data_IF_768622536065
#
_entry.id   IF_768622536065
#
_cell.length_a   1.000
_cell.length_b   1.000
_cell.length_c   1.000
_cell.angle_alpha   90.00
_cell.angle_beta   90.00
_cell.angle_gamma   90.00
#
_symmetry.space_group_name_H-M   'P 1'
#
loop_
_entity.id
_entity.type
_entity.pdbx_description
1 polymer ?
#
# COMPACT_ATOMS: atom_id res chain seq x y z
N UNK A 1 33.22 40.38 36.75
CA UNK A 1 34.92 40.41 36.05
C UNK A 1 35.04 39.66 34.57
N UNK A 2 36.49 40.16 34.66
CA UNK A 2 36.91 39.93 32.73
C UNK A 2 37.57 38.73 32.62
N UNK A 3 37.70 38.49 31.80
CA UNK A 3 39.13 37.85 30.77
C UNK A 3 40.29 37.87 31.35
N UNK A 4 40.58 36.50 31.06
CA UNK A 4 42.52 36.39 31.05
C UNK A 4 42.58 35.04 30.06
N UNK A 5 43.65 35.12 29.19
CA UNK A 5 43.30 34.68 27.90
C UNK A 5 45.30 34.45 27.82
N UNK A 6 45.73 33.27 26.99
CA UNK A 6 47.20 32.98 26.55
C UNK A 6 46.66 32.14 25.69
N UNK A 7 47.25 31.70 24.64
CA UNK A 7 48.59 31.65 23.76
C UNK A 7 49.87 30.92 24.23
N UNK A 8 50.47 30.16 23.60
CA UNK A 8 50.58 29.74 22.11
C UNK A 8 51.77 29.41 21.73
N UNK A 9 52.09 27.95 20.50
CA UNK A 9 52.96 27.43 19.50
C UNK A 9 54.07 26.73 20.11
N UNK A 10 55.00 26.13 19.14
CA UNK A 10 55.05 26.32 18.34
C UNK A 10 56.38 24.85 17.66
N UNK A 11 56.50 24.76 16.52
CA UNK A 11 57.82 24.16 16.10
C UNK A 11 57.57 22.95 15.46
N UNK A 12 56.87 21.85 14.69
CA UNK A 12 57.93 21.43 13.50
C UNK A 12 59.24 20.33 13.22
N UNK A 13 59.96 19.54 12.42
CA UNK A 13 59.55 19.41 11.26
C UNK A 13 59.84 18.35 10.50
N UNK A 14 59.05 17.74 9.45
CA UNK A 14 59.63 16.64 8.54
C UNK A 14 60.34 15.44 9.19
N UNK A 15 60.77 14.14 8.08
CA UNK A 15 60.72 14.14 6.79
C UNK A 15 59.87 12.85 6.49
N UNK A 16 59.38 12.66 5.04
CA UNK A 16 59.62 12.08 4.19
C UNK A 16 59.59 10.53 4.11
N UNK A 17 59.26 9.61 2.98
CA UNK A 17 58.50 10.27 1.75
C UNK A 17 57.79 8.70 1.47
N UNK A 18 56.84 8.39 0.03
CA UNK A 18 57.36 8.87 -2.03
C UNK A 18 56.28 8.89 -2.21
N UNK A 19 56.75 9.23 -3.65
CA UNK A 19 55.79 8.99 -5.08
C UNK A 19 55.69 7.52 -5.36
N UNK A 20 55.58 6.81 -6.26
CA UNK A 20 55.27 7.55 -7.61
C UNK A 20 53.37 6.62 -8.64
N UNK A 21 52.79 7.19 -9.09
CA UNK A 21 52.98 8.55 -9.87
C UNK A 21 51.88 8.86 -10.96
N UNK A 22 51.50 9.92 -11.88
CA UNK A 22 50.56 10.39 -13.07
C UNK A 22 50.72 10.48 -13.89
N UNK A 23 50.11 10.33 -14.88
CA UNK A 23 50.27 10.20 -16.38
C UNK A 23 48.66 11.30 -16.81
N UNK A 24 49.44 11.90 -17.65
CA UNK A 24 48.00 12.90 -17.79
C UNK A 24 48.15 13.03 -19.49
N UNK A 25 47.28 12.66 -20.55
CA UNK A 25 46.84 13.54 -21.82
C UNK A 25 45.44 14.19 -21.66
N UNK A 26 45.93 14.85 -22.91
CA UNK A 26 44.80 16.06 -23.20
C UNK A 26 45.04 16.41 -24.50
N UNK A 27 43.65 16.35 -25.24
CA UNK A 27 44.17 16.52 -26.79
C UNK A 27 42.67 16.58 -27.51
N UNK A 28 42.59 18.27 -27.50
CA UNK A 28 41.68 18.46 -28.89
C UNK A 28 40.99 18.09 -30.14
N UNK A 29 39.87 17.58 -30.14
CA UNK A 29 39.87 17.27 -31.73
C UNK A 29 38.24 17.81 -32.21
N UNK A 30 38.11 18.31 -33.64
CA UNK A 30 36.89 18.84 -33.08
C UNK A 30 35.38 17.89 -34.31
N UNK A 31 34.27 17.62 -34.33
CA UNK A 31 33.24 17.35 -35.09
C UNK A 31 33.44 16.36 -35.19
N UNK A 32 32.34 15.47 -35.14
CA UNK A 32 31.34 13.84 -35.24
C UNK A 32 29.67 14.04 -34.80
N UNK A 33 28.58 13.23 -35.50
CA UNK A 33 27.41 13.25 -35.03
C UNK A 33 27.44 12.11 -33.97
N UNK A 34 26.41 12.54 -32.89
CA UNK A 34 25.27 11.47 -32.53
C UNK A 34 26.18 10.30 -31.45
N UNK A 35 24.73 10.03 -30.82
CA UNK A 35 24.03 10.34 -29.84
C UNK A 35 23.87 10.16 -28.20
N UNK A 36 22.98 10.52 -27.75
CA UNK A 36 22.72 10.08 -26.52
C UNK A 36 24.14 9.56 -25.34
N UNK A 37 24.50 10.35 -24.16
CA UNK A 37 25.44 9.21 -23.12
C UNK A 37 24.45 9.11 -22.07
N UNK A 38 24.47 7.57 -22.39
CA UNK A 38 23.79 6.80 -21.15
C UNK A 38 24.14 6.83 -19.79
N UNK A 39 23.46 7.12 -18.28
CA UNK A 39 23.37 7.42 -17.18
C UNK A 39 24.29 6.05 -16.92
N UNK A 40 25.23 5.63 -16.06
CA UNK A 40 25.17 4.14 -15.38
C UNK A 40 24.42 3.70 -14.26
N UNK A 41 23.36 3.30 -14.70
CA UNK A 41 21.99 2.42 -14.02
C UNK A 41 22.73 1.41 -13.15
N UNK A 42 21.75 1.87 -11.59
CA UNK A 42 22.67 1.02 -10.62
C UNK A 42 22.14 -0.78 -10.97
N UNK A 43 22.65 -1.29 -11.27
CA UNK A 43 22.63 -2.76 -11.85
C UNK A 43 22.12 -3.54 -10.06
N UNK A 44 20.62 -3.97 -10.04
CA UNK A 44 20.04 -4.20 -8.66
C UNK A 44 21.06 -5.81 -9.25
N UNK A 45 21.22 -6.38 -7.89
CA UNK A 45 21.91 -7.47 -7.73
C UNK A 45 21.09 -8.48 -7.75
N UNK A 46 21.46 -9.78 -8.52
CA UNK A 46 20.96 -10.36 -8.82
C UNK A 46 20.57 -11.47 -7.33
N UNK A 47 21.09 -11.44 -6.36
CA UNK A 47 20.83 -11.36 -4.80
C UNK A 47 19.53 -11.56 -4.47
N UNK A 48 19.34 -9.76 -4.42
CA UNK A 48 17.92 -9.22 -4.36
C UNK A 48 16.71 -10.03 -5.11
N UNK A 49 16.90 -10.30 -6.40
CA UNK A 49 15.90 -11.14 -7.09
C UNK A 49 15.86 -12.66 -7.09
N UNK A 50 16.86 -13.30 -5.49
CA UNK A 50 16.50 -14.53 -5.78
C UNK A 50 16.10 -14.69 -3.93
N UNK A 51 15.63 -13.22 -3.41
CA UNK A 51 14.64 -13.35 -2.22
C UNK A 51 12.47 -13.19 -2.79
N UNK A 52 12.99 -14.05 -3.96
CA UNK A 52 11.48 -13.72 -4.95
C UNK A 52 11.49 -15.08 -4.50
N UNK A 53 12.58 -16.39 -3.66
CA UNK A 53 12.18 -17.79 -3.84
C UNK A 53 10.98 -17.86 -2.49
N UNK A 54 9.47 -17.67 -3.55
CA UNK A 54 8.25 -18.17 -2.76
C UNK A 54 7.90 -18.09 -1.26
N UNK A 55 7.93 -16.89 -0.64
CA UNK A 55 7.15 -16.84 0.48
C UNK A 55 5.80 -17.13 0.57
N UNK A 56 6.23 -18.86 1.39
CA UNK A 56 4.73 -19.68 1.38
C UNK A 56 3.64 -18.96 2.60
N UNK A 57 2.69 -19.14 2.00
CA UNK A 57 1.42 -18.43 2.68
C UNK A 57 -0.57 -18.66 2.66
N UNK A 58 -0.93 -18.91 3.87
CA UNK A 58 -2.26 -19.09 3.58
C UNK A 58 -2.86 -18.91 4.68
N UNK A 59 -3.89 -17.83 4.05
CA UNK A 59 -4.98 -16.89 5.11
C UNK A 59 -6.28 -17.05 4.28
N UNK A 60 -7.15 -17.15 5.48
CA UNK A 60 -8.43 -17.02 5.65
C UNK A 60 -8.94 -16.65 6.78
N UNK A 61 -9.95 -15.42 6.43
CA UNK A 61 -10.37 -14.65 7.40
C UNK A 61 -11.70 -13.81 6.88
N UNK A 62 -11.70 -12.53 7.90
CA UNK A 62 -12.46 -11.83 7.03
C UNK A 62 -12.01 -10.60 6.90
N UNK A 63 -12.82 -9.47 5.88
CA UNK A 63 -12.31 -8.02 5.68
C UNK A 63 -13.10 -7.11 5.57
N UNK A 64 -13.27 -5.72 5.54
CA UNK A 64 -13.85 -4.65 5.10
C UNK A 64 -12.88 -3.95 4.50
N UNK A 65 -13.25 -3.09 3.54
CA UNK A 65 -12.32 -2.09 2.42
C UNK A 65 -13.36 -0.82 2.12
N UNK A 66 -12.92 0.11 3.12
CA UNK A 66 -13.98 1.17 2.66
C UNK A 66 -13.03 2.29 2.17
N UNK A 67 -13.43 3.21 1.16
CA UNK A 67 -13.01 4.79 0.53
C UNK A 67 -13.63 5.53 0.63
N UNK A 68 -13.18 6.50 0.16
CA UNK A 68 -14.23 7.94 -0.18
C UNK A 68 -14.88 7.68 -1.27
N UNK A 69 -14.49 7.11 -2.34
CA UNK A 69 -15.71 7.02 -3.77
C UNK A 69 -17.17 7.01 -2.88
N UNK A 70 -17.88 6.61 -4.56
CA UNK A 70 -19.49 6.88 -4.17
C UNK A 70 -19.54 4.91 -4.34
N UNK A 71 -20.65 4.92 -4.19
CA UNK A 71 -21.02 3.19 -4.49
C UNK A 71 -21.55 2.83 -5.64
N UNK A 72 -21.09 1.80 -6.50
CA UNK A 72 -20.06 0.97 -6.48
C UNK A 72 -18.97 1.82 -6.18
N UNK A 73 -17.80 1.20 -6.45
CA UNK A 73 -16.37 1.89 -6.28
C UNK A 73 -15.79 1.91 -7.98
N UNK A 74 -15.82 2.55 -9.04
CA UNK A 74 -15.35 2.99 -10.15
C UNK A 74 -14.23 1.67 -9.99
N UNK A 75 -13.37 1.94 -8.83
CA UNK A 75 -11.95 1.36 -9.34
C UNK A 75 -12.24 -0.22 -8.37
N UNK A 76 -13.35 -1.25 -8.95
CA UNK A 76 -13.17 -2.29 -9.06
C UNK A 76 -13.35 -2.74 -10.49
N UNK A 77 -13.55 -1.85 -11.83
CA UNK A 77 -13.74 -2.32 -12.59
C UNK A 77 -12.96 -1.26 -13.94
N UNK A 78 -11.66 -0.94 -13.42
CA UNK A 78 -10.60 -0.21 -14.06
C UNK A 78 -10.42 0.89 -14.23
N UNK A 79 -11.78 1.56 -13.33
CA UNK A 79 -11.94 3.19 -13.55
C UNK A 79 -11.29 3.96 -12.05
N UNK A 80 -11.22 5.25 -12.67
CA UNK A 80 -10.42 6.05 -11.74
C UNK A 80 -11.01 6.35 -10.01
N UNK A 81 -10.67 6.83 -8.92
CA UNK A 81 -11.59 7.03 -7.79
C UNK A 81 -12.67 8.65 -8.15
N UNK A 82 -13.29 8.51 -7.87
CA UNK A 82 -14.61 9.42 -8.35
C UNK A 82 -14.44 10.42 -7.23
N UNK A 83 -13.50 10.50 -6.13
CA UNK A 83 -13.09 11.16 -5.20
C UNK A 83 -11.65 11.33 -4.61
N UNK A 84 -11.45 12.87 -4.06
CA UNK A 84 -10.21 12.81 -3.32
C UNK A 84 -8.58 12.69 -3.89
N UNK A 85 -9.15 12.81 -4.93
CA UNK A 85 -7.68 13.27 -6.23
C UNK A 85 -6.89 11.65 -5.84
N UNK A 86 -7.74 10.21 -5.80
CA UNK A 86 -7.12 9.09 -5.37
C UNK A 86 -8.17 8.27 -4.73
N UNK A 87 -7.08 7.51 -3.98
CA UNK A 87 -8.31 6.29 -2.98
C UNK A 87 -7.30 6.61 -1.40
N UNK A 88 -7.88 7.33 -0.73
CA UNK A 88 -7.85 7.65 0.62
C UNK A 88 -8.97 6.31 1.29
N UNK A 89 -8.41 5.51 1.89
CA UNK A 89 -9.38 4.15 1.85
C UNK A 89 -8.75 3.73 3.63
N UNK A 90 -9.27 2.39 3.56
CA UNK A 90 -8.82 1.83 5.44
C UNK A 90 -8.98 0.10 4.83
N UNK A 91 -8.22 -0.74 4.65
CA UNK A 91 -8.86 -1.50 4.67
C UNK A 91 -8.38 -2.81 6.07
N UNK A 92 -9.55 -3.48 6.92
CA UNK A 92 -9.75 -4.15 7.62
C UNK A 92 -9.68 -5.65 7.72
N UNK A 93 -8.88 -6.07 8.27
CA UNK A 93 -8.61 -8.00 8.45
C UNK A 93 -8.87 -8.35 9.41
N UNK A 94 -9.05 -9.22 9.39
CA UNK A 94 -9.58 -10.31 10.81
C UNK A 94 -8.95 -11.40 10.37
N UNK A 95 -7.83 -12.35 11.26
CA UNK A 95 -8.04 -13.49 10.50
C UNK A 95 -8.14 -14.87 11.41
N UNK A 96 -8.80 -15.63 10.89
CA UNK A 96 -9.66 -16.79 11.26
C UNK A 96 -8.75 -17.94 11.61
N UNK A 97 -7.84 -18.17 10.56
CA UNK A 97 -6.89 -19.01 10.49
C UNK A 97 -6.25 -19.07 9.10
N UNK A 98 -4.63 -19.17 9.65
CA UNK A 98 -3.47 -18.83 8.91
C UNK A 98 -2.31 -18.80 9.10
N UNK A 99 -1.10 -18.79 8.05
CA UNK A 99 -0.02 -18.91 8.61
C UNK A 99 0.83 -18.22 7.01
N UNK A 100 2.02 -17.09 7.63
CA UNK A 100 2.92 -16.70 6.37
C UNK A 100 4.17 -17.14 6.78
N UNK A 101 5.27 -18.00 6.29
CA UNK A 101 6.53 -18.42 6.51
C UNK A 101 7.01 -19.62 7.22
N UNK A 102 5.93 -20.00 7.63
CA UNK A 102 5.03 -21.15 9.20
C UNK A 102 4.64 -20.14 10.62
N UNK A 103 4.39 -19.08 10.53
CA UNK A 103 4.45 -18.05 11.33
C UNK A 103 2.75 -18.08 11.37
N UNK A 104 2.23 -18.87 12.45
CA UNK A 104 0.55 -19.32 12.37
C UNK A 104 0.36 -17.33 12.84
N UNK A 105 -1.13 -17.20 12.10
CA UNK A 105 -1.88 -15.91 12.38
C UNK A 105 -3.12 -15.89 12.80
N UNK A 106 -3.65 -17.02 13.08
CA UNK A 106 -5.02 -16.96 13.50
C UNK A 106 -5.07 -16.31 14.79
N UNK A 107 -6.49 -15.22 14.56
CA UNK A 107 -6.67 -14.49 15.56
C UNK A 107 -5.87 -13.20 16.29
N UNK A 108 -5.17 -12.73 14.61
CA UNK A 108 -4.53 -11.54 14.32
C UNK A 108 -5.43 -10.25 13.44
N UNK A 109 -5.39 -9.48 13.71
CA UNK A 109 -6.36 -8.33 13.18
C UNK A 109 -4.98 -7.40 13.05
N UNK A 110 -5.48 -6.69 11.32
CA UNK A 110 -4.63 -5.33 11.21
C UNK A 110 -5.53 -4.73 10.13
N UNK A 111 -4.90 -3.24 9.93
CA UNK A 111 -5.83 -2.35 9.34
C UNK A 111 -4.87 -1.64 8.55
N UNK A 112 -4.59 -1.43 7.09
CA UNK A 112 -3.93 -0.83 6.88
C UNK A 112 -5.10 0.78 6.40
N UNK A 113 -4.46 1.88 6.47
CA UNK A 113 -5.15 3.02 6.02
C UNK A 113 -3.76 3.75 4.94
N UNK A 114 -4.47 4.61 4.32
CA UNK A 114 -3.39 5.38 3.50
C UNK A 114 -4.42 5.77 2.11
N UNK A 115 -3.59 6.69 1.16
CA UNK A 115 -3.98 6.80 -0.12
C UNK A 115 -2.90 6.04 -0.77
N UNK A 116 -3.02 4.64 -1.10
CA UNK A 116 -2.62 3.60 -1.18
C UNK A 116 -2.35 3.98 -3.12
N UNK A 117 -3.09 4.82 -3.79
CA UNK A 117 -3.04 5.36 -5.47
C UNK A 117 -3.83 6.87 -5.04
N UNK A 118 -3.21 7.59 -6.24
CA UNK A 118 -3.70 8.78 -6.47
C UNK A 118 -3.29 9.98 -7.82
N UNK A 119 -4.06 10.69 -8.31
CA UNK A 119 -3.45 11.38 -9.76
C UNK A 119 -2.01 11.92 -9.20
N UNK A 120 -1.52 11.68 -8.26
CA UNK A 120 -0.35 12.28 -7.86
C UNK A 120 0.47 11.24 -6.97
N UNK A 121 1.80 10.28 -7.46
CA UNK A 121 1.57 9.12 -6.36
C UNK A 121 2.66 9.81 -5.69
N UNK A 122 3.21 11.44 -5.62
CA UNK A 122 4.20 11.66 -4.87
C UNK A 122 3.31 12.03 -2.90
N UNK A 123 2.02 12.06 -3.57
CA UNK A 123 0.96 12.18 -2.37
C UNK A 123 0.39 11.07 -1.72
N UNK A 124 1.65 9.78 -2.02
CA UNK A 124 0.86 8.61 -1.81
C UNK A 124 1.07 8.40 -0.28
N UNK A 125 0.49 7.32 0.52
CA UNK A 125 1.05 6.95 1.64
C UNK A 125 0.17 5.94 2.17
N UNK A 126 0.74 5.39 3.49
CA UNK A 126 -0.17 4.54 3.93
C UNK A 126 0.88 4.00 5.53
N UNK A 127 -0.50 3.43 6.47
CA UNK A 127 0.30 3.36 7.49
C UNK A 127 -0.34 2.13 8.25
N UNK A 128 0.31 1.36 8.69
CA UNK A 128 -0.36 -0.04 9.22
C UNK A 128 -0.33 -0.60 10.64
N UNK A 129 -1.73 -0.54 10.59
CA UNK A 129 -2.06 -0.76 12.74
C UNK A 129 -2.27 -2.19 12.61
N UNK A 130 -1.37 -3.37 13.07
CA UNK A 130 -1.79 -4.54 13.72
C UNK A 130 -2.08 -4.39 15.50
N UNK A 131 -2.90 -5.72 15.98
CA UNK A 131 -3.82 -5.79 17.14
C UNK A 131 -2.48 -6.05 17.93
N UNK A 132 -2.75 -5.46 19.26
CA UNK A 132 -1.61 -5.99 20.27
C UNK A 132 -1.25 -6.80 20.97
N UNK A 133 -1.74 -8.18 20.78
CA UNK A 133 -1.35 -9.28 21.11
C UNK A 133 -0.69 -9.89 19.60
N UNK A 134 -0.14 -9.12 19.07
CA UNK A 134 0.50 -9.27 17.88
C UNK A 134 2.29 -9.76 18.33
N UNK A 135 2.27 -11.23 18.49
CA UNK A 135 3.92 -11.46 18.75
C UNK A 135 5.04 -11.34 17.86
N UNK A 136 6.69 -10.40 17.95
CA UNK A 136 7.31 -10.67 17.48
C UNK A 136 7.64 -11.06 16.23
N UNK A 137 7.61 -12.39 16.00
CA UNK A 137 7.69 -13.25 14.56
C UNK A 137 6.38 -12.77 14.03
N UNK A 138 5.14 -12.69 13.97
CA UNK A 138 4.10 -11.81 13.93
C UNK A 138 4.49 -10.79 12.85
N UNK A 139 5.02 -10.17 13.61
CA UNK A 139 5.18 -8.64 13.06
C UNK A 139 6.12 -8.90 12.29
N UNK A 140 7.24 -9.23 12.46
CA UNK A 140 8.69 -9.77 11.23
C UNK A 140 7.63 -10.61 9.92
N UNK A 141 6.99 -11.34 9.92
CA UNK A 141 6.41 -11.85 9.11
C UNK A 141 5.69 -11.42 8.00
N UNK A 142 4.34 -10.53 8.73
CA UNK A 142 3.61 -9.04 8.23
C UNK A 142 4.60 -8.12 7.50
N UNK A 143 5.85 -7.56 8.04
CA UNK A 143 6.92 -6.97 7.26
C UNK A 143 7.22 -7.41 6.16
N UNK A 144 7.35 -9.01 6.14
CA UNK A 144 8.06 -9.64 4.91
C UNK A 144 6.86 -9.14 3.99
N UNK A 145 5.38 -9.62 4.22
CA UNK A 145 4.79 -10.05 4.05
C UNK A 145 4.12 -8.81 2.61
N UNK A 146 4.44 -7.50 3.51
CA UNK A 146 3.55 -6.51 2.46
C UNK A 146 4.40 -6.30 2.10
N UNK A 147 5.97 -6.11 2.44
CA UNK A 147 7.46 -5.65 1.61
C UNK A 147 7.09 -6.74 0.23
N UNK A 148 6.86 -8.26 0.20
CA UNK A 148 6.64 -8.89 -0.71
C UNK A 148 5.67 -8.66 -1.63
N UNK A 149 4.49 -8.19 -1.00
CA UNK A 149 3.25 -7.82 -2.08
C UNK A 149 3.17 -6.49 -2.71
N UNK A 150 4.27 -5.41 -2.01
CA UNK A 150 4.97 -4.68 -3.15
C UNK A 150 5.37 -4.72 -3.86
N UNK A 151 6.49 -5.44 -3.82
CA UNK A 151 7.34 -6.05 -4.68
C UNK A 151 6.99 -6.88 -5.95
N UNK A 152 6.01 -7.45 -5.14
CA UNK A 152 5.33 -8.07 -6.48
C UNK A 152 4.57 -7.44 -7.44
N UNK A 153 4.89 -6.09 -7.07
CA UNK A 153 3.59 -4.91 -7.70
C UNK A 153 4.65 -3.72 -8.51
N UNK A 154 6.11 -4.50 -8.99
CA UNK A 154 6.57 -3.46 -9.82
C UNK A 154 6.20 -2.90 -10.74
N UNK A 155 5.67 -3.75 -11.73
CA UNK A 155 5.03 -3.39 -12.88
C UNK A 155 4.22 -1.52 -12.97
N UNK A 156 4.10 -1.64 -11.32
CA UNK A 156 2.74 -0.71 -10.89
C UNK A 156 3.63 0.60 -10.02
N UNK A 157 5.16 0.11 -9.82
CA UNK A 157 5.56 1.19 -8.57
C UNK A 157 5.43 2.91 -9.03
N UNK A 158 5.65 2.76 -10.36
CA UNK A 158 5.50 4.64 -10.44
C UNK A 158 4.16 4.78 -10.59
N UNK A 159 3.25 4.37 -10.27
CA UNK A 159 1.78 4.98 -9.84
C UNK A 159 1.28 4.36 -8.45
N UNK A 160 1.78 3.24 -7.94
CA UNK A 160 1.32 3.29 -6.57
C UNK A 160 2.37 3.43 -5.48
N UNK A 161 3.32 4.28 -5.76
CA UNK A 161 4.59 4.41 -5.08
C UNK A 161 3.96 6.05 -3.91
N UNK A 162 4.43 5.56 -2.68
CA UNK A 162 4.31 6.88 -1.37
C UNK A 162 5.02 6.36 -0.24
N UNK A 163 4.42 7.61 0.58
CA UNK A 163 5.51 6.82 1.95
C UNK A 163 4.79 5.96 2.62
N UNK A 164 5.71 4.94 2.73
CA UNK A 164 4.80 4.02 3.89
C UNK A 164 5.51 4.65 5.13
N UNK A 165 4.26 4.96 6.20
CA UNK A 165 4.77 5.89 7.01
C UNK A 165 5.05 4.95 8.43
N UNK A 166 5.14 3.52 8.27
CA UNK A 166 5.36 2.90 9.46
C UNK A 166 4.11 1.72 9.43
N UNK A 167 4.69 1.10 10.86
CA UNK A 167 3.46 0.21 11.17
C UNK A 167 3.60 0.02 12.78
N UNK A 168 2.21 0.08 13.49
CA UNK A 168 2.75 -0.43 15.25
C UNK A 168 1.32 -1.13 15.49
N UNK A 169 1.76 -1.80 16.65
CA UNK A 169 0.47 -2.15 17.44
C UNK A 169 -0.63 -1.36 18.43
N UNK A 170 -1.45 -1.43 18.08
CA UNK A 170 -3.18 -1.06 18.89
C UNK A 170 -3.72 -1.53 19.39
N UNK A 171 -4.56 -1.32 19.97
CA UNK A 171 -5.98 -2.19 20.39
C UNK A 171 -6.64 -2.40 19.21
N UNK A 172 -6.99 -3.04 18.64
CA UNK A 172 -8.15 -3.41 17.63
C UNK A 172 -9.47 -4.28 17.75
N UNK A 173 -10.00 -3.85 17.60
CA UNK A 173 -11.82 -4.62 17.77
C UNK A 173 -12.11 -5.06 16.43
N UNK A 174 -12.28 -6.03 16.13
CA UNK A 174 -13.07 -6.62 15.18
C UNK A 174 -14.99 -7.17 15.62
N UNK A 175 -15.53 -6.64 15.14
CA UNK A 175 -16.96 -7.42 15.25
C UNK A 175 -18.00 -7.37 13.69
N UNK A 176 -18.73 -8.83 13.52
CA UNK A 176 -19.67 -8.92 13.31
C UNK A 176 -20.94 -9.15 13.21
N UNK A 177 -22.24 -8.72 13.02
CA UNK A 177 -23.50 -8.90 13.71
C UNK A 177 -23.80 -10.47 13.06
N UNK A 178 -24.65 -10.93 13.76
CA UNK A 178 -25.04 -12.00 14.01
C UNK A 178 -26.15 -12.73 12.52
N UNK A 179 -26.71 -11.89 11.74
CA UNK A 179 -27.16 -11.91 10.59
C UNK A 179 -26.41 -11.45 9.21
N UNK A 180 -24.99 -11.39 9.88
CA UNK A 180 -23.45 -10.78 8.68
C UNK A 180 -23.62 -9.59 7.83
N UNK A 181 -24.68 -8.87 8.55
CA UNK A 181 -24.56 -8.04 7.36
C UNK A 181 -23.65 -6.74 8.17
N UNK A 182 -24.05 -6.59 9.10
CA UNK A 182 -23.36 -5.21 9.72
C UNK A 182 -21.46 -5.68 10.26
N UNK A 183 -20.62 -4.99 9.97
CA UNK A 183 -19.36 -5.63 10.23
C UNK A 183 -18.37 -4.09 10.95
N UNK A 184 -17.55 -4.45 11.85
CA UNK A 184 -17.11 -3.18 12.34
C UNK A 184 -15.75 -3.34 12.63
N UNK A 185 -14.63 -2.48 12.16
CA UNK A 185 -12.93 -2.76 12.82
C UNK A 185 -13.17 -1.32 13.65
N UNK A 186 -12.86 -0.95 14.57
CA UNK A 186 -11.97 -0.26 15.94
C UNK A 186 -10.18 -0.15 16.30
N UNK A 187 -9.47 0.79 15.86
CA UNK A 187 -8.77 1.33 17.19
C UNK A 187 -9.34 2.83 17.89
N UNK A 188 -9.15 2.22 19.28
CA UNK A 188 -10.43 3.10 20.15
C UNK A 188 -9.78 4.64 20.00
N UNK A 189 -10.32 5.57 19.42
CA UNK A 189 -9.55 7.14 19.97
C UNK A 189 -9.06 7.44 18.34
N UNK A 190 -8.74 6.40 17.45
CA UNK A 190 -8.08 6.79 16.46
C UNK A 190 -8.70 6.54 15.04
N UNK A 191 -9.49 5.16 14.93
CA UNK A 191 -10.31 4.94 13.80
C UNK A 191 -11.45 4.11 13.72
N UNK A 192 -11.76 4.16 12.76
CA UNK A 192 -13.40 3.85 13.29
C UNK A 192 -14.16 3.31 12.07
N UNK A 193 -14.10 2.09 11.64
CA UNK A 193 -15.46 1.44 10.60
C UNK A 193 -15.86 0.80 10.70
N UNK A 194 -17.38 1.02 10.23
CA UNK A 194 -18.43 0.36 10.53
C UNK A 194 -19.42 0.31 9.15
N UNK A 195 -19.62 -0.75 8.32
CA UNK A 195 -20.03 -1.07 7.41
C UNK A 195 -21.24 -1.93 7.52
N UNK A 196 -23.08 -1.68 6.81
CA UNK A 196 -23.65 -2.18 6.70
C UNK A 196 -24.22 -2.93 4.75
N UNK A 197 -24.38 -3.86 4.68
CA UNK A 197 -24.43 -4.54 3.07
C UNK A 197 -25.84 -4.50 2.78
N UNK A 198 -25.23 -4.02 1.56
CA UNK A 198 -26.51 -3.30 0.99
C UNK A 198 -27.92 -4.10 0.14
N UNK A 199 -28.59 -4.15 0.52
CA UNK A 199 -30.07 -4.72 -0.13
C UNK A 199 -30.74 -3.99 -0.69
N UNK A 200 -31.03 -4.21 -1.75
CA UNK A 200 -31.72 -3.15 -3.06
C UNK A 200 -33.13 -3.08 -2.96
N UNK A 201 -34.10 -2.17 -2.63
CA UNK A 201 -35.79 -2.37 -3.19
C UNK A 201 -35.76 -3.46 -3.48
N UNK A 202 -36.85 -4.58 -3.61
CA UNK A 202 -37.47 -5.49 -3.71
C UNK A 202 -36.28 -6.65 -3.84
N UNK A 203 -35.22 -6.31 -3.36
CA UNK A 203 -34.30 -7.64 -3.11
C UNK A 203 -34.83 -8.74 -1.69
N UNK A 204 -33.88 -9.56 -1.24
CA UNK A 204 -34.02 -10.44 0.20
C UNK A 204 -32.31 -10.40 0.24
N UNK A 205 -31.18 -10.69 -0.85
CA UNK A 205 -29.89 -10.78 -0.43
C UNK A 205 -29.30 -9.45 -0.48
N UNK A 206 -27.93 -9.60 -0.23
CA UNK A 206 -26.96 -8.32 -0.15
C UNK A 206 -26.56 -8.17 -1.70
N UNK A 207 -26.09 -7.40 -2.48
CA UNK A 207 -25.34 -7.37 -3.38
C UNK A 207 -24.14 -7.77 -3.84
N UNK A 208 -23.85 -8.98 -3.89
CA UNK A 208 -22.59 -8.93 -4.71
C UNK A 208 -22.11 -8.71 -5.76
N UNK A 209 -20.22 -8.49 -5.91
CA UNK A 209 -19.97 -9.12 -7.57
C UNK A 209 -18.91 -10.19 -6.77
N UNK A 210 -18.88 -10.49 -8.38
CA UNK A 210 -17.95 -11.84 -8.42
C UNK A 210 -17.22 -11.26 -9.69
N UNK A 211 -15.77 -12.52 -9.76
CA UNK A 211 -15.13 -12.12 -10.91
C UNK A 211 -14.69 -10.54 -11.23
N UNK A 212 -13.93 -10.05 -9.94
CA UNK A 212 -13.65 -8.67 -9.96
C UNK A 212 -12.41 -8.70 -9.79
N UNK A 213 -11.07 -7.98 -9.85
CA UNK A 213 -9.94 -7.87 -8.98
C UNK A 213 -10.26 -7.12 -7.28
N UNK A 214 -9.67 -8.41 -6.77
CA UNK A 214 -9.32 -7.87 -5.40
C UNK A 214 -8.21 -8.67 -4.42
N UNK A 215 -8.07 -7.67 -3.21
CA UNK A 215 -6.54 -7.76 -2.81
C UNK A 215 -7.05 -9.15 -1.67
N UNK A 216 -8.48 -9.54 -1.84
CA UNK A 216 -8.28 -10.72 -0.90
C UNK A 216 -9.26 -11.78 -1.41
N UNK A 217 -9.36 -11.83 -2.83
CA UNK A 217 -9.37 -12.85 -4.14
C UNK A 217 -10.03 -12.08 -5.00
N UNK A 218 -11.33 -12.92 -5.35
CA UNK A 218 -12.24 -11.93 -6.82
C UNK A 218 -13.85 -11.85 -6.98
N UNK A 219 -13.88 -11.76 -4.73
CA UNK A 219 -15.60 -11.21 -4.77
C UNK A 219 -16.25 -10.92 -3.38
N UNK A 220 -16.98 -9.87 -3.35
CA UNK A 220 -17.42 -9.53 -2.33
C UNK A 220 -18.75 -8.84 -2.52
N UNK A 221 -19.30 -8.25 -0.89
CA UNK A 221 -20.73 -8.18 -0.58
C UNK A 221 -20.38 -6.47 -0.98
N UNK A 222 -21.08 -5.73 -1.35
CA UNK A 222 -20.94 -4.16 -1.20
C UNK A 222 -21.83 -3.50 -0.33
N UNK A 223 -21.33 -3.10 0.09
CA UNK A 223 -21.86 -2.02 1.82
C UNK A 223 -21.49 -0.62 1.76
N UNK A 224 -22.87 0.13 2.40
CA UNK A 224 -22.67 1.61 2.96
C UNK A 224 -21.42 1.87 4.13
N UNK A 225 -21.21 2.65 4.58
CA UNK A 225 -19.83 3.34 5.58
C UNK A 225 -20.94 3.62 6.54
N UNK A 226 -21.25 3.25 7.63
CA UNK A 226 -22.61 3.40 8.56
C UNK A 226 -21.11 4.79 9.16
N UNK A 227 -20.39 4.36 10.13
CA UNK A 227 -19.24 5.48 10.25
C UNK A 227 -17.82 4.64 9.52
N UNK A 228 -17.08 5.83 9.14
CA UNK A 228 -15.44 5.57 8.59
C UNK A 228 -14.68 6.85 8.78
N UNK A 229 -13.81 6.95 10.00
CA UNK A 229 -13.09 8.30 10.71
C UNK A 229 -11.70 7.75 10.71
N UNK A 230 -10.97 8.22 10.67
CA UNK A 230 -9.54 8.38 11.18
C UNK A 230 -9.12 9.57 11.64
N UNK A 231 -8.46 9.50 12.81
CA UNK A 231 -8.11 10.74 13.13
C UNK A 231 -6.63 10.60 14.19
N UNK A 232 -5.38 10.51 13.45
CA UNK A 232 -4.53 9.62 14.06
C UNK A 232 -3.32 10.71 14.33
N UNK A 233 -2.93 11.38 15.55
CA UNK A 233 -1.92 12.45 15.74
C UNK A 233 -0.54 11.87 15.46
N UNK A 234 0.06 11.16 15.45
CA UNK A 234 1.49 10.43 15.32
C UNK A 234 1.66 10.08 14.08
N UNK A 235 0.93 9.95 13.05
CA UNK A 235 1.28 10.00 11.86
C UNK A 235 1.04 11.79 10.93
N UNK A 236 -0.15 12.57 11.94
CA UNK A 236 -0.92 13.42 11.15
C UNK A 236 -2.01 13.34 9.98
N UNK A 237 -2.70 12.22 10.28
CA UNK A 237 -3.41 12.04 9.25
C UNK A 237 -5.33 12.06 10.23
N UNK A 238 -5.92 12.96 9.37
CA UNK A 238 -7.54 12.36 9.64
C UNK A 238 -8.49 12.49 8.35
N UNK A 239 -9.35 11.81 8.02
CA UNK A 239 -10.77 12.19 7.61
C UNK A 239 -11.66 11.79 8.16
N UNK A 240 -13.11 12.08 7.57
CA UNK A 240 -14.07 11.51 8.02
C UNK A 240 -15.08 11.06 6.21
N UNK A 241 -15.00 9.64 5.90
CA UNK A 241 -15.35 9.04 4.44
C UNK A 241 -17.00 8.19 5.26
N UNK A 242 -17.68 8.70 5.92
CA UNK A 242 -19.39 8.15 6.50
C UNK A 242 -20.28 8.70 5.20
N UNK A 243 -21.06 7.26 4.64
CA UNK A 243 -21.56 7.77 4.25
C UNK A 243 -20.77 7.50 2.30
N UNK A 244 -19.71 6.61 2.82
CA UNK A 244 -19.11 6.51 1.01
C UNK A 244 -19.15 4.74 1.52
N UNK A 245 -18.57 4.54 -0.21
CA UNK A 245 -18.70 3.07 -0.44
C UNK A 245 -17.73 2.02 0.46
N UNK A 246 -18.31 1.07 0.97
CA UNK A 246 -17.89 0.05 1.80
C UNK A 246 -18.04 -1.54 0.66
N UNK A 247 -17.43 -2.17 0.76
CA UNK A 247 -17.08 -3.91 0.98
C UNK A 247 -16.59 -4.36 1.57
N UNK A 248 -17.07 -5.87 1.88
CA UNK A 248 -17.01 -6.62 2.59
C UNK A 248 -16.82 -7.87 2.58
N UNK A 249 -16.06 -8.76 2.60
CA UNK A 249 -15.91 -9.85 2.08
C UNK A 249 -15.07 -11.22 3.09
N UNK A 250 -15.79 -12.35 3.67
CA UNK A 250 -15.14 -13.70 3.80
C UNK A 250 -13.83 -13.73 2.96
N UNK A 251 -12.86 -14.65 2.49
CA UNK A 251 -11.52 -15.20 1.84
C UNK A 251 -10.81 -16.37 2.67
N UNK A 252 -10.35 -16.79 1.15
CA UNK A 252 -9.44 -17.87 1.27
C UNK A 252 -8.20 -17.67 0.42
N UNK A 253 -6.96 -17.04 0.55
CA UNK A 253 -5.96 -16.84 -0.32
C UNK A 253 -4.91 -17.36 -0.01
N UNK A 254 -4.25 -18.01 -1.20
CA UNK A 254 -2.73 -18.63 -0.84
C UNK A 254 -1.52 -17.91 -1.89
N UNK A 255 -0.44 -18.12 -1.79
CA UNK A 255 0.44 -17.64 -2.68
C UNK A 255 0.08 -18.02 -3.76
N UNK A 256 -0.17 -19.54 -3.93
CA UNK A 256 -0.55 -19.82 -5.28
C UNK A 256 -2.13 -19.18 -6.30
N UNK A 257 -2.45 -18.88 -5.27
CA UNK A 257 -3.82 -18.02 -6.06
C UNK A 257 -3.09 -17.12 -6.49
N UNK A 258 -2.27 -16.31 -5.64
CA UNK A 258 -1.98 -14.49 -5.86
C UNK A 258 -0.89 -14.86 -7.13
N UNK A 259 -0.28 -16.17 -7.30
CA UNK A 259 0.82 -16.24 -8.69
C UNK A 259 0.06 -16.76 -9.64
N UNK A 260 -0.94 -17.31 -9.63
CA UNK A 260 -1.88 -17.56 -10.71
C UNK A 260 -2.67 -16.39 -10.91
N UNK A 261 -2.87 -15.26 -10.36
CA UNK A 261 -3.59 -13.70 -10.62
C UNK A 261 -4.61 -13.64 -10.45
N UNK A 262 -4.82 -14.62 -9.48
CA UNK A 262 -6.42 -14.67 -8.61
C UNK A 262 -6.62 -13.43 -8.08
N UNK A 263 -5.72 -12.90 -7.46
CA UNK A 263 -6.22 -11.41 -6.94
C UNK A 263 -6.19 -10.68 -7.10
N UNK A 264 -6.52 -8.77 -6.76
CA UNK A 264 -5.43 -7.64 -6.98
C UNK A 264 -6.05 -6.80 -7.36
N UNK A 265 -5.56 -5.64 -7.26
CA UNK A 265 -6.03 -3.95 -7.04
C UNK A 265 -6.98 -3.55 -8.68
N UNK A 266 -8.08 -3.37 -8.23
CA UNK A 266 -8.75 -3.68 -9.28
C UNK A 266 -8.79 -1.54 -10.06
N UNK A 267 -8.22 -1.19 -10.16
CA UNK A 267 -7.94 0.37 -10.30
C UNK A 267 -7.47 0.72 -11.66
N UNK A 268 -6.51 -0.01 -12.02
CA UNK A 268 -5.14 0.20 -12.51
C UNK A 268 -5.46 0.21 -14.13
N UNK A 269 -5.85 -0.47 -15.14
CA UNK A 269 -5.71 -0.01 -16.28
C UNK A 269 -6.82 1.81 -16.81
N UNK A 270 -7.27 1.86 -16.13
CA UNK A 270 -7.54 3.38 -16.46
C UNK A 270 -6.22 4.47 -16.82
N UNK A 271 -5.06 3.67 -16.78
CA UNK A 271 -3.53 4.38 -17.54
C UNK A 271 -3.57 4.01 -18.59
N UNK A 272 -3.52 5.43 -19.55
CA UNK A 272 -3.68 5.17 -20.95
C UNK A 272 -1.64 4.05 -20.89
N UNK A 273 -1.20 4.89 -20.30
CA UNK A 273 0.21 3.89 -20.62
C UNK A 273 0.15 1.98 -20.68
N UNK A 274 -0.68 1.41 -19.87
CA UNK A 274 -0.77 0.18 -19.36
C UNK A 274 -1.86 -0.90 -19.69
N UNK A 275 -1.88 -0.38 -21.60
CA UNK A 275 -2.91 -1.51 -22.07
C UNK A 275 -4.48 -0.79 -22.01
N UNK A 276 -4.50 0.50 -21.83
CA UNK A 276 -5.85 1.10 -21.56
C UNK A 276 -6.42 0.73 -22.96
N UNK A 277 -6.73 -0.17 -23.57
CA UNK A 277 -7.51 -0.06 -25.03
C UNK A 277 -8.61 0.15 -25.08
N UNK A 278 -9.37 0.99 -24.17
CA UNK A 278 -10.82 1.26 -24.38
C UNK A 278 -11.39 2.38 -25.36
N UNK A 279 -11.78 2.08 -26.28
CA UNK A 279 -12.21 2.61 -27.51
C UNK A 279 -13.47 3.68 -27.03
N UNK A 280 -13.95 3.48 -26.14
CA UNK A 280 -14.47 4.32 -25.27
C UNK A 280 -14.15 4.94 -23.80
N UNK A 281 -13.46 5.79 -24.14
CA UNK A 281 -13.11 7.30 -23.30
C UNK A 281 -14.90 7.39 -22.24
N UNK A 282 -14.55 7.58 -21.34
CA UNK A 282 -15.77 7.87 -20.27
C UNK A 282 -16.14 9.42 -20.71
N UNK A 283 -16.65 9.71 -21.69
CA UNK A 283 -17.26 10.95 -21.63
C UNK A 283 -18.65 11.12 -20.33
N UNK A 284 -17.82 12.38 -20.11
CA UNK A 284 -19.16 13.06 -18.50
C UNK A 284 -20.28 13.62 -19.65
N UNK A 285 -20.78 13.41 -20.11
CA UNK A 285 -22.21 14.14 -20.49
C UNK A 285 -23.15 14.82 -19.49
N UNK A 286 -22.53 16.03 -19.74
CA UNK A 286 -23.62 16.63 -18.59
C UNK A 286 -24.70 16.57 -18.39
N UNK A 287 -25.61 16.30 -17.16
CA UNK A 287 -27.20 16.33 -16.90
C UNK A 287 -27.06 17.14 -16.28
N UNK A 288 -27.40 18.28 -16.67
CA UNK A 288 -27.65 19.51 -16.15
C UNK A 288 -29.34 19.39 -15.58
#
# INVERSE_FOLDING_TARGET
MSMITHRAGSVARLFAAASVGAVTFLVAGLAGCAPDAERPGMAVSTTDAMLLESLDWELNGSRIIACCCGTPCPCRLNKAPTNCHGCDNSTAVHIDRGQIDGVRMDGLDWIIVGRVFGQDPTLNWHYVYVSEQARAEQMAALEKFFTMSMAAIEMKKDHLTGSGLGMRRVPIRWDESSDGREWSAEVPGVLVIQTRSIIVPGQKEAVRSTGIFDDYGNSFTHADTLEHTLNDREIDRKWNLKGRQANQAHFAITDEIAGKGGMGWGCWSANAKLGGDSQYGEQLIGHD
#
